data_IF_335925189005
#
_entry.id   IF_335925189005
#
_cell.length_a   1.000
_cell.length_b   1.000
_cell.length_c   1.000
_cell.angle_alpha   90.00
_cell.angle_beta   90.00
_cell.angle_gamma   90.00
#
_symmetry.space_group_name_H-M   'P 1'
#
loop_
_entity.id
_entity.type
_entity.pdbx_description
1 polymer ?
#
# COMPACT_ATOMS: atom_id res chain seq x y z
N UNK A 1 -25.39 7.44 -5.08
CA UNK A 1 -24.68 6.39 -4.54
C UNK A 1 -23.76 5.58 -5.84
N UNK A 2 -24.36 5.39 -6.88
CA UNK A 2 -22.94 4.98 -7.87
C UNK A 2 -22.04 5.74 -8.60
N UNK A 3 -22.58 7.06 -8.95
CA UNK A 3 -20.95 8.14 -8.87
C UNK A 3 -20.18 8.36 -8.01
N UNK A 4 -20.91 8.08 -6.88
CA UNK A 4 -19.70 8.22 -5.93
C UNK A 4 -19.05 6.82 -5.25
N UNK A 5 -19.33 5.86 -5.59
CA UNK A 5 -18.87 4.73 -6.14
C UNK A 5 -17.45 4.45 -6.95
N UNK A 6 -18.00 5.09 -8.35
CA UNK A 6 -17.06 4.97 -9.09
C UNK A 6 -15.72 6.18 -8.91
N UNK A 7 -16.47 7.16 -8.49
CA UNK A 7 -15.11 8.34 -7.33
C UNK A 7 -14.22 7.79 -6.74
N UNK A 8 -14.88 6.98 -5.06
CA UNK A 8 -14.22 6.22 -4.59
C UNK A 8 -13.39 5.38 -5.15
N UNK A 9 -13.62 4.56 -6.31
CA UNK A 9 -12.93 3.37 -7.01
C UNK A 9 -11.04 3.91 -7.96
N UNK A 10 -11.95 5.08 -8.50
CA UNK A 10 -10.57 5.82 -9.38
C UNK A 10 -9.53 6.35 -8.32
N UNK A 11 -10.41 7.41 -7.35
CA UNK A 11 -9.29 8.00 -6.65
C UNK A 11 -8.47 7.15 -5.76
N UNK A 12 -9.00 6.21 -5.52
CA UNK A 12 -8.33 5.04 -4.64
C UNK A 12 -7.51 4.46 -5.34
N UNK A 13 -7.93 4.48 -6.53
CA UNK A 13 -6.78 3.46 -7.54
C UNK A 13 -5.57 4.50 -8.16
N UNK A 14 -5.76 5.37 -8.28
CA UNK A 14 -4.79 6.41 -8.30
C UNK A 14 -4.04 6.88 -7.48
N UNK A 15 -4.55 6.57 -6.34
CA UNK A 15 -3.71 6.40 -4.81
C UNK A 15 -2.76 5.65 -5.13
N UNK A 16 -3.46 4.62 -5.19
CA UNK A 16 -2.77 3.46 -4.86
C UNK A 16 -1.51 3.38 -5.77
N UNK A 17 -1.74 3.84 -6.95
CA UNK A 17 -0.50 3.96 -8.36
C UNK A 17 0.68 5.16 -7.80
N UNK A 18 0.70 5.61 -6.88
CA UNK A 18 1.88 6.18 -5.96
C UNK A 18 2.37 5.08 -5.74
N UNK A 19 3.89 4.89 -6.52
CA UNK A 19 4.64 4.01 -5.79
C UNK A 19 6.12 4.27 -5.37
N UNK A 20 6.24 3.88 -4.38
CA UNK A 20 6.91 5.13 -3.24
C UNK A 20 8.39 4.19 -3.08
N UNK A 21 8.48 3.22 -3.73
CA UNK A 21 9.79 2.29 -3.49
C UNK A 21 10.68 2.95 -5.33
N UNK A 22 9.29 2.96 -6.57
CA UNK A 22 10.23 3.28 -7.52
C UNK A 22 10.29 4.79 -7.38
N UNK A 23 9.47 5.47 -6.44
CA UNK A 23 10.09 7.03 -6.34
C UNK A 23 11.52 6.79 -6.08
N UNK A 24 11.57 6.41 -5.02
CA UNK A 24 12.85 6.24 -4.02
C UNK A 24 13.94 5.69 -4.90
N UNK A 25 13.90 4.87 -5.97
CA UNK A 25 14.71 4.38 -7.06
C UNK A 25 15.30 5.51 -7.46
N UNK A 26 14.03 5.96 -8.29
CA UNK A 26 14.76 7.30 -9.14
C UNK A 26 15.36 8.82 -8.64
N UNK A 27 15.05 9.07 -7.54
CA UNK A 27 15.85 9.70 -6.76
C UNK A 27 17.69 9.24 -6.67
N UNK A 28 17.39 7.96 -6.18
CA UNK A 28 18.73 7.22 -6.12
C UNK A 28 19.60 6.93 -8.24
N UNK A 29 18.71 7.60 -8.93
CA UNK A 29 19.20 7.23 -10.14
C UNK A 29 19.56 5.43 -10.80
N UNK A 30 18.11 4.89 -10.31
CA UNK A 30 17.77 3.19 -10.72
C UNK A 30 16.63 3.56 -11.21
N UNK A 31 16.15 2.39 -11.84
CA UNK A 31 14.66 1.71 -11.84
C UNK A 31 14.98 0.83 -10.90
N UNK A 32 14.28 0.51 -9.74
CA UNK A 32 14.28 -0.28 -8.41
C UNK A 32 14.09 -1.97 -9.40
N UNK A 33 12.91 -1.60 -10.10
CA UNK A 33 12.72 -3.50 -10.78
C UNK A 33 13.56 -4.15 -11.48
N UNK A 34 14.77 -3.24 -12.04
CA UNK A 34 16.15 -3.88 -12.50
C UNK A 34 16.72 -4.28 -11.79
N UNK A 35 16.86 -4.76 -10.69
CA UNK A 35 17.76 -5.34 -9.41
C UNK A 35 16.62 -5.62 -8.75
N UNK A 36 17.51 -6.88 -7.97
CA UNK A 36 17.19 -7.69 -6.68
C UNK A 36 16.14 -8.76 -7.51
N UNK A 37 14.42 -8.58 -6.75
CA UNK A 37 13.42 -9.07 -7.22
C UNK A 37 12.74 -8.52 -8.33
N UNK A 38 13.10 -7.34 -8.83
CA UNK A 38 12.47 -6.62 -9.60
C UNK A 38 11.11 -6.49 -8.95
N UNK A 39 10.87 -6.18 -7.59
CA UNK A 39 9.94 -6.03 -7.22
C UNK A 39 9.72 -3.79 -6.61
N UNK A 40 8.99 -2.90 -6.84
CA UNK A 40 9.05 -1.51 -6.36
C UNK A 40 8.88 -1.79 -4.79
N UNK A 41 8.48 -3.07 -4.48
CA UNK A 41 8.22 -2.64 -2.93
C UNK A 41 9.42 -2.96 -1.76
N UNK A 42 9.05 -2.68 -0.20
CA UNK A 42 9.83 -2.39 0.74
C UNK A 42 11.29 -3.25 0.85
N UNK A 43 10.91 -4.91 0.64
CA UNK A 43 12.02 -5.82 0.52
C UNK A 43 13.12 -5.77 -0.69
N UNK A 44 12.62 -5.34 -1.78
CA UNK A 44 13.69 -5.17 -2.91
C UNK A 44 14.38 -3.90 -2.36
N UNK A 45 13.51 -2.41 -2.10
CA UNK A 45 14.45 -1.61 -1.98
C UNK A 45 15.62 -1.84 -0.80
N UNK A 46 15.51 -2.64 0.54
CA UNK A 46 16.41 -2.61 1.54
C UNK A 46 17.55 -3.55 0.61
N UNK A 47 17.00 -4.12 0.14
CA UNK A 47 18.26 -5.54 -0.74
C UNK A 47 19.50 -4.09 -1.30
N UNK A 48 18.30 -3.68 -2.08
CA UNK A 48 18.96 -2.58 -3.34
C UNK A 48 19.82 -1.03 -2.72
N UNK A 49 18.86 -1.12 -1.74
CA UNK A 49 19.12 0.68 -1.59
C UNK A 49 19.34 0.72 -0.12
N UNK A 50 18.95 -0.40 0.45
CA UNK A 50 19.37 -0.66 2.15
C UNK A 50 18.50 -0.22 3.00
N UNK A 51 18.54 0.19 4.31
CA UNK A 51 17.56 0.04 5.58
C UNK A 51 16.72 1.72 5.53
N UNK A 52 17.75 2.64 4.98
CA UNK A 52 16.93 4.16 4.82
C UNK A 52 15.67 3.73 3.47
N UNK A 53 16.21 3.41 2.22
CA UNK A 53 15.55 3.73 1.61
C UNK A 53 14.15 2.64 1.82
N UNK A 54 14.72 1.49 2.76
CA UNK A 54 13.47 0.64 2.99
C UNK A 54 12.18 1.13 3.76
N UNK A 55 12.22 1.78 4.61
CA UNK A 55 11.88 2.10 5.86
C UNK A 55 10.78 3.87 4.95
N UNK A 56 11.77 4.46 4.28
CA UNK A 56 10.59 5.06 3.00
C UNK A 56 10.01 4.57 2.85
N UNK A 57 10.16 3.54 2.13
CA UNK A 57 9.07 2.61 0.83
C UNK A 57 7.93 2.52 1.86
N UNK A 58 8.23 1.48 2.85
CA UNK A 58 7.49 0.92 3.94
C UNK A 58 6.41 1.90 4.74
N UNK A 59 6.62 3.10 4.90
CA UNK A 59 6.45 3.93 5.01
C UNK A 59 5.24 5.02 4.37
N UNK A 60 5.63 5.14 3.31
CA UNK A 60 4.91 5.40 1.84
C UNK A 60 3.88 4.96 1.34
N UNK A 61 3.87 3.72 1.34
CA UNK A 61 3.46 2.19 1.13
C UNK A 61 2.13 2.61 2.20
N UNK A 62 2.63 2.65 3.11
CA UNK A 62 1.54 2.24 4.53
C UNK A 62 0.66 3.19 4.86
N UNK A 63 1.01 4.48 4.60
CA UNK A 63 1.04 6.04 4.52
C UNK A 63 -0.35 6.09 3.40
N UNK A 64 -0.29 5.69 1.86
CA UNK A 64 -1.41 5.97 1.14
C UNK A 64 -2.48 5.26 1.17
N UNK A 65 -2.69 3.53 1.73
CA UNK A 65 -3.23 2.75 2.15
C UNK A 65 -4.40 3.65 3.09
N UNK A 66 -3.49 4.22 4.08
CA UNK A 66 -4.59 4.76 5.37
C UNK A 66 -5.18 6.22 4.55
N UNK A 67 -4.04 7.18 3.73
CA UNK A 67 -4.74 8.23 3.42
C UNK A 67 -5.86 7.94 2.36
N UNK A 68 -5.56 7.12 1.48
CA UNK A 68 -6.87 6.79 0.52
C UNK A 68 -8.21 6.55 1.26
N UNK A 69 -8.36 5.58 2.01
CA UNK A 69 -9.14 5.36 2.54
C UNK A 69 -10.27 6.77 3.52
N UNK A 70 -9.28 7.13 4.10
CA UNK A 70 -9.52 8.08 4.98
C UNK A 70 -10.38 9.49 3.84
N UNK A 71 -9.40 9.68 2.80
CA UNK A 71 -10.15 10.73 1.76
C UNK A 71 -11.41 10.14 1.49
N UNK A 72 -11.88 8.96 1.16
CA UNK A 72 -13.24 8.44 0.65
C UNK A 72 -14.32 8.65 1.82
N UNK A 73 -13.43 8.11 2.74
CA UNK A 73 -14.68 8.27 4.24
C UNK A 73 -14.66 9.95 4.80
N UNK A 74 -13.58 11.07 4.69
CA UNK A 74 -14.13 12.58 4.96
C UNK A 74 -14.18 13.22 4.16
N UNK A 75 -13.82 12.90 2.93
CA UNK A 75 -14.09 14.00 1.70
C UNK A 75 -15.09 13.98 0.59
N UNK A 76 -14.74 12.18 0.03
CA UNK A 76 -15.82 12.03 -0.84
C UNK A 76 -16.77 11.79 -0.38
N UNK A 77 -17.13 10.95 0.25
CA UNK A 77 -18.32 10.80 0.84
C UNK A 77 -19.44 11.30 1.29
N UNK A 78 -19.14 12.75 1.93
CA UNK A 78 -19.23 13.84 2.80
C UNK A 78 -19.96 14.48 1.30
N UNK A 79 -18.86 15.01 0.44
CA UNK A 79 -18.96 15.32 -0.86
C UNK A 79 -20.58 15.18 -1.73
N UNK A 80 -20.60 13.58 -1.77
CA UNK A 80 -21.95 12.82 -2.14
C UNK A 80 -22.99 13.02 -1.82
N UNK A 81 -23.49 13.57 -0.14
CA UNK A 81 -23.96 13.03 0.74
C UNK A 81 -24.30 11.76 1.37
N UNK A 82 -23.37 10.93 1.10
CA UNK A 82 -23.47 9.73 1.89
C UNK A 82 -22.72 9.22 3.10
N UNK A 83 -23.40 9.06 3.70
CA UNK A 83 -22.92 8.47 5.14
C UNK A 83 -22.84 7.12 5.62
N UNK A 84 -22.27 6.37 6.81
CA UNK A 84 -22.22 5.44 7.31
C UNK A 84 -21.84 4.16 6.25
N UNK A 85 -21.87 4.15 5.09
CA UNK A 85 -21.64 3.36 4.03
C UNK A 85 -20.07 2.33 4.24
N UNK A 86 -19.68 1.80 5.14
CA UNK A 86 -18.52 0.91 5.20
C UNK A 86 -18.09 0.17 3.96
N UNK A 87 -18.54 -0.25 3.41
CA UNK A 87 -18.46 -0.96 2.00
C UNK A 87 -17.56 0.13 0.78
N UNK A 88 -18.24 1.49 1.11
CA UNK A 88 -17.23 2.46 0.10
C UNK A 88 -15.75 2.39 0.50
N UNK A 89 -15.14 2.24 2.00
CA UNK A 89 -13.76 2.20 2.52
C UNK A 89 -13.46 1.01 1.99
N UNK A 90 -13.93 -0.25 1.93
CA UNK A 90 -13.41 -1.37 1.79
C UNK A 90 -12.78 -1.62 -0.04
N UNK A 91 -13.87 -0.59 -0.94
CA UNK A 91 -13.82 -0.13 -2.03
C UNK A 91 -12.63 -0.10 -2.91
N UNK A 92 -12.51 0.99 -1.53
CA UNK A 92 -11.94 2.30 -1.56
C UNK A 92 -10.14 1.53 -1.29
N UNK A 93 -10.39 0.81 -0.36
CA UNK A 93 -9.32 0.47 0.20
C UNK A 93 -8.70 -0.82 -0.99
N UNK A 94 -9.31 -1.61 -1.35
CA UNK A 94 -9.48 -2.54 -2.32
C UNK A 94 -8.57 -1.80 -4.17
N UNK A 95 -9.22 -0.72 -4.47
CA UNK A 95 -8.89 0.16 -5.33
C UNK A 95 -6.77 0.47 -5.37
N UNK A 96 -6.87 1.30 -3.91
CA UNK A 96 -5.89 1.26 -3.55
C UNK A 96 -4.76 0.35 -3.63
N UNK A 97 -5.01 -1.12 -3.22
CA UNK A 97 -4.10 -2.13 -3.70
C UNK A 97 -3.70 -2.53 -4.91
N UNK A 98 -5.11 -2.47 -5.67
CA UNK A 98 -4.69 -2.46 -6.95
C UNK A 98 -4.12 -1.57 -7.74
N UNK A 99 -4.42 -0.08 -7.63
CA UNK A 99 -3.38 0.25 -7.79
C UNK A 99 -1.68 0.39 -7.36
N UNK A 100 -1.45 -0.25 -6.03
CA UNK A 100 0.07 -0.36 -5.70
C UNK A 100 -0.17 -1.77 -6.30
N UNK A 101 -0.38 -2.92 -6.78
CA UNK A 101 -0.03 -3.85 -7.35
C UNK A 101 -0.01 -4.14 -8.91
N UNK A 102 -0.80 -2.95 -9.48
CA UNK A 102 -1.07 -2.75 -10.69
C UNK A 102 -1.35 -0.97 -11.32
N UNK A 103 -0.15 -0.74 -11.14
CA UNK A 103 0.16 0.85 -11.68
C UNK A 103 0.16 1.00 -13.26
N UNK A 104 -0.68 1.90 -14.20
CA UNK A 104 -1.13 1.63 -15.10
C UNK A 104 0.15 2.32 -16.17
N UNK A 105 1.23 3.21 -15.29
CA UNK A 105 2.11 3.95 -15.87
C UNK A 105 2.84 2.98 -15.93
N UNK A 106 3.52 2.06 -14.62
CA UNK A 106 4.35 1.30 -15.10
C UNK A 106 4.47 -0.52 -15.77
N UNK A 107 3.46 -0.24 -16.84
CA UNK A 107 3.14 -1.47 -17.43
C UNK A 107 2.16 -2.60 -16.44
N UNK A 108 1.53 -2.27 -15.78
CA UNK A 108 0.69 -2.84 -14.71
C UNK A 108 1.86 -3.73 -13.74
N UNK A 109 2.83 -3.61 -13.59
CA UNK A 109 4.03 -4.19 -12.67
C UNK A 109 4.53 -3.24 -11.29
N UNK A 110 3.86 -3.23 -10.57
CA UNK A 110 4.28 -2.78 -9.13
C UNK A 110 4.26 -3.36 -7.74
N UNK A 111 4.15 -3.29 -6.68
CA UNK A 111 4.53 -3.87 -5.14
C UNK A 111 3.75 -5.20 -5.01
N UNK A 112 3.99 -5.59 -3.89
CA UNK A 112 2.93 -6.95 -3.61
C UNK A 112 1.63 -6.04 -2.44
N UNK A 113 1.80 -5.18 -2.25
CA UNK A 113 0.70 -4.53 -1.39
C UNK A 113 0.38 -4.87 0.07
N UNK A 114 1.80 -5.59 0.54
CA UNK A 114 1.39 -5.98 2.29
C UNK A 114 1.69 -4.59 2.80
N UNK A 115 2.17 -4.07 2.68
CA UNK A 115 2.63 -2.17 3.30
C UNK A 115 1.12 -1.71 2.75
N UNK A 116 0.82 -0.98 1.99
CA UNK A 116 -0.69 -0.78 1.38
C UNK A 116 -1.13 -1.68 2.18
N UNK A 117 -1.70 -2.67 2.26
CA UNK A 117 -2.81 -3.32 2.95
C UNK A 117 -3.49 -3.41 4.76
N UNK A 118 -1.69 -3.23 5.05
CA UNK A 118 -1.46 -2.77 6.09
C UNK A 118 -2.12 -1.45 6.65
N UNK A 119 -1.91 -0.39 6.02
CA UNK A 119 -2.19 0.99 5.95
C UNK A 119 -3.89 1.07 5.79
N UNK A 120 -4.57 0.18 4.77
CA UNK A 120 -5.93 -0.05 4.55
C UNK A 120 -6.94 -0.64 6.13
N UNK A 121 -5.68 -1.49 6.41
CA UNK A 121 -6.64 -2.27 7.42
C UNK A 121 -6.79 -0.95 8.69
N UNK A 122 -5.46 -0.14 9.13
CA UNK A 122 -5.35 0.69 9.84
C UNK A 122 -6.64 1.90 10.20
N UNK A 123 -7.04 2.65 8.70
CA UNK A 123 -7.66 2.84 8.09
C UNK A 123 -9.14 2.40 8.73
N UNK A 124 -9.35 1.60 8.94
CA UNK A 124 -10.81 0.73 9.07
C UNK A 124 -10.91 0.69 10.66
N UNK A 125 -9.57 0.38 11.35
CA UNK A 125 -10.05 -0.41 12.63
C UNK A 125 -8.06 -0.37 12.89
N UNK A 126 -7.85 0.52 13.95
CA UNK A 126 -6.40 0.78 14.34
C UNK A 126 -6.34 -0.60 15.16
N UNK A 127 -6.54 -1.03 15.71
CA UNK A 127 -6.34 -2.30 16.91
C UNK A 127 -6.75 -3.47 16.11
N UNK A 128 -7.49 -3.85 15.38
CA UNK A 128 -7.27 -4.51 14.39
C UNK A 128 -6.03 -4.62 13.27
N UNK A 129 -5.55 -3.58 13.09
CA UNK A 129 -4.56 -3.08 12.68
C UNK A 129 -3.03 -3.13 12.86
N UNK A 130 -3.00 -3.19 14.64
CA UNK A 130 -2.42 -3.27 15.87
C UNK A 130 -1.91 -5.08 15.99
N UNK A 131 -2.93 -5.64 15.59
CA UNK A 131 -3.38 -7.50 15.99
C UNK A 131 -2.50 -7.52 14.40
N UNK A 132 -2.81 -7.45 13.30
CA UNK A 132 -2.88 -7.42 12.23
C UNK A 132 -0.80 -7.13 11.96
N UNK A 133 -0.46 -6.04 12.33
CA UNK A 133 1.01 -5.96 12.07
C UNK A 133 1.86 -7.14 13.05
N UNK A 134 1.33 -6.99 14.75
CA UNK A 134 2.02 -8.13 15.63
C UNK A 134 1.88 -9.61 14.70
N UNK A 135 0.83 -10.07 14.58
CA UNK A 135 0.76 -11.70 13.91
C UNK A 135 1.63 -11.44 12.52
N UNK A 136 1.56 -10.58 12.03
CA UNK A 136 2.63 -10.37 10.74
C UNK A 136 4.42 -11.06 11.34
N UNK A 137 4.79 -10.00 12.02
CA UNK A 137 5.81 -9.96 12.76
C UNK A 137 6.62 -11.00 12.92
N UNK A 138 5.45 -11.55 13.86
CA UNK A 138 5.55 -12.76 14.38
C UNK A 138 5.71 -13.93 13.44
N UNK A 139 5.06 -14.19 12.72
CA UNK A 139 5.31 -14.54 11.40
C UNK A 139 6.44 -14.92 10.63
N UNK A 140 6.48 -13.38 9.97
CA UNK A 140 8.16 -12.87 10.06
C UNK A 140 9.00 -13.28 10.58
N UNK A 141 9.39 -13.13 11.88
CA UNK A 141 10.27 -13.21 12.37
C UNK A 141 10.68 -15.30 12.79
N UNK A 142 9.76 -15.91 12.74
CA UNK A 142 9.56 -17.60 12.45
C UNK A 142 10.09 -18.16 11.74
N UNK A 143 9.31 -17.31 10.52
CA UNK A 143 10.07 -17.94 9.24
C UNK A 143 11.35 -17.44 8.80
N UNK A 144 11.84 -16.33 9.54
CA UNK A 144 13.09 -16.21 9.23
C UNK A 144 13.83 -16.95 9.57
N UNK A 145 13.58 -17.44 11.32
CA UNK A 145 14.56 -18.16 11.79
C UNK A 145 14.91 -19.35 11.17
N UNK A 146 13.43 -19.94 10.89
CA UNK A 146 13.40 -21.29 10.40
C UNK A 146 14.30 -21.58 8.75
N UNK A 147 14.29 -20.08 8.17
CA UNK A 147 15.01 -20.30 7.02
C UNK A 147 16.77 -19.90 6.86
N UNK A 148 17.10 -20.03 8.51
CA UNK A 148 18.62 -19.65 8.64
C UNK A 148 19.07 -21.12 9.31
N UNK A 149 18.27 -21.89 9.59
CA UNK A 149 18.58 -23.71 9.80
C UNK A 149 18.38 -24.44 9.31
N UNK A 150 18.14 -24.35 7.98
CA UNK A 150 18.27 -24.81 6.50
C UNK A 150 19.46 -24.80 5.94
#
# INVERSE_FOLDING_TARGET
MAVCIVVCMIVGYLFGCIQTGYIVGRVNKIDIRDYGSGNSGTTNTLRTLGKTAAIITFLGDAVKGLVGVNLARYVIMPAFHVEGEAYLWLLTGFAVVLGHNFPFYLGFKGGKGIATTGGVIFAFHWQLGLVCAAVFLICLLYTSDAADEL
#
